data_IF_946780731751
#
_entry.id   IF_946780731751
#
_cell.length_a   1.000
_cell.length_b   1.000
_cell.length_c   1.000
_cell.angle_alpha   90.00
_cell.angle_beta   90.00
_cell.angle_gamma   90.00
#
_symmetry.space_group_name_H-M   'P 1'
#
loop_
_entity.id
_entity.type
_entity.pdbx_description
1 polymer ?
#
# COMPACT_ATOMS: atom_id res chain seq x y z
N UNK A 1 -13.17 -7.68 1.01
CA UNK A 1 -12.71 -8.69 1.57
C UNK A 1 -11.17 -8.02 1.50
N UNK A 2 -10.46 -8.76 2.50
CA UNK A 2 -8.71 -8.48 2.22
C UNK A 2 -7.90 -9.61 1.45
N UNK A 3 -7.35 -9.09 0.40
CA UNK A 3 -6.66 -10.17 -0.66
C UNK A 3 -5.37 -9.73 -0.47
N UNK A 4 -4.29 -10.68 0.04
CA UNK A 4 -2.64 -10.35 -0.29
C UNK A 4 -2.54 -10.92 -1.78
N UNK A 5 -1.15 -10.35 -1.78
CA UNK A 5 0.10 -10.35 -3.06
C UNK A 5 0.99 -10.46 -2.72
N UNK A 6 1.57 -11.68 -2.58
CA UNK A 6 2.86 -11.52 -2.02
C UNK A 6 3.82 -12.34 -2.79
N UNK A 7 5.14 -12.32 -2.76
CA UNK A 7 6.24 -12.47 -3.54
C UNK A 7 7.57 -12.29 -3.44
N UNK A 8 8.35 -12.88 -4.12
CA UNK A 8 9.68 -12.13 -4.08
C UNK A 8 9.71 -10.94 -4.77
N UNK A 9 10.46 -10.05 -4.61
CA UNK A 9 10.83 -8.70 -4.82
C UNK A 9 11.09 -8.52 -6.03
N UNK A 10 10.32 -8.41 -6.84
CA UNK A 10 10.47 -8.49 -8.76
C UNK A 10 9.96 -7.09 -9.09
N UNK A 11 10.97 -7.09 -10.22
CA UNK A 11 10.21 -5.81 -10.37
C UNK A 11 9.02 -6.03 -11.53
N UNK A 12 7.35 -5.51 -11.48
CA UNK A 12 6.89 -5.89 -11.87
C UNK A 12 5.28 -6.56 -10.82
N UNK A 13 5.54 -6.63 -9.85
CA UNK A 13 4.82 -6.81 -8.90
C UNK A 13 4.02 -5.74 -8.51
N UNK A 14 4.45 -4.54 -8.83
CA UNK A 14 3.47 -3.40 -8.27
C UNK A 14 2.60 -2.95 -9.10
N UNK A 15 2.89 -3.43 -10.42
CA UNK A 15 2.12 -3.49 -11.87
C UNK A 15 1.42 -4.04 -11.97
N UNK A 16 1.31 -5.71 -11.55
CA UNK A 16 0.23 -6.70 -11.50
C UNK A 16 -0.43 -6.49 -10.54
N UNK A 17 -0.36 -5.53 -9.37
CA UNK A 17 -0.90 -5.54 -8.35
C UNK A 17 -1.68 -4.42 -8.55
N UNK A 18 -1.82 -3.31 -9.13
CA UNK A 18 -2.19 -2.33 -9.86
C UNK A 18 -3.17 -2.50 -10.95
N UNK A 19 -2.70 -3.49 -11.84
CA UNK A 19 -3.64 -4.33 -13.18
C UNK A 19 -5.00 -4.74 -12.16
N UNK A 20 -4.62 -5.88 -11.54
CA UNK A 20 -5.38 -6.40 -10.20
C UNK A 20 -6.67 -5.27 -10.50
N UNK A 21 -6.45 -4.78 -8.89
CA UNK A 21 -6.76 -3.66 -8.10
C UNK A 21 -8.04 -2.72 -9.92
N UNK A 22 -7.26 -2.57 -10.58
CA UNK A 22 -8.50 -1.75 -11.43
C UNK A 22 -9.27 -2.85 -11.81
N UNK A 23 -8.95 -3.72 -12.45
CA UNK A 23 -9.99 -4.77 -12.99
C UNK A 23 -10.67 -5.64 -11.85
N UNK A 24 -10.87 -5.76 -11.22
CA UNK A 24 -11.12 -5.61 -9.73
C UNK A 24 -12.06 -4.68 -9.01
N UNK A 25 -11.99 -3.67 -9.02
CA UNK A 25 -11.93 -2.10 -8.47
C UNK A 25 -11.72 -2.18 -7.01
N UNK A 26 -10.43 -2.59 -6.75
CA UNK A 26 -9.99 -2.54 -5.33
C UNK A 26 -9.27 -1.61 -5.05
N UNK A 27 -8.94 -1.48 -4.22
CA UNK A 27 -7.86 -0.48 -3.08
C UNK A 27 -6.95 -1.04 -2.35
N UNK A 28 -5.49 -0.54 -2.72
CA UNK A 28 -4.65 -1.37 -2.71
C UNK A 28 -3.50 -0.36 -1.18
N UNK A 29 -3.63 -1.68 -0.41
CA UNK A 29 -2.71 -1.42 0.81
C UNK A 29 -1.48 -2.27 0.81
N UNK A 30 -0.24 -1.08 0.71
CA UNK A 30 1.27 -0.85 0.58
C UNK A 30 1.85 -1.65 2.26
N UNK A 31 2.08 -2.68 2.17
CA UNK A 31 2.64 -3.44 3.86
C UNK A 31 4.49 -3.62 3.93
N UNK A 32 4.80 -2.58 2.37
CA UNK A 32 6.38 -2.69 2.38
C UNK A 32 6.50 -1.66 3.35
N UNK A 33 7.81 -1.91 4.56
CA UNK A 33 8.03 -0.75 5.50
C UNK A 33 8.58 0.44 4.97
N UNK A 34 9.17 0.07 3.64
CA UNK A 34 10.14 1.60 2.93
C UNK A 34 8.99 2.45 2.05
N UNK A 35 8.09 1.67 2.02
CA UNK A 35 6.99 2.56 1.25
C UNK A 35 6.17 3.26 2.15
N UNK A 36 6.55 3.52 3.55
CA UNK A 36 5.78 4.42 4.35
C UNK A 36 6.84 5.06 4.53
N UNK A 37 7.79 5.77 3.92
CA UNK A 37 8.54 7.00 4.51
C UNK A 37 8.43 8.09 3.36
N UNK A 38 8.35 9.05 3.55
CA UNK A 38 8.03 10.32 2.63
C UNK A 38 9.53 9.98 1.77
N UNK A 39 9.63 10.25 0.07
CA UNK A 39 10.86 10.56 -0.36
C UNK A 39 11.63 9.55 -1.00
N UNK A 40 11.54 8.36 -0.28
CA UNK A 40 12.07 7.63 -0.82
C UNK A 40 11.95 6.73 -1.85
N UNK A 41 10.97 7.51 -2.84
CA UNK A 41 10.64 7.14 -3.86
C UNK A 41 11.97 6.48 -4.84
N UNK A 42 12.97 7.10 -4.91
CA UNK A 42 13.99 6.37 -5.43
C UNK A 42 14.77 4.94 -5.06
N UNK A 43 14.13 4.31 -3.71
CA UNK A 43 14.34 3.53 -3.01
C UNK A 43 13.76 2.00 -3.31
N UNK A 44 12.65 2.73 -3.53
CA UNK A 44 11.58 1.94 -3.61
C UNK A 44 10.83 2.01 -4.62
N UNK A 45 10.07 0.28 -4.95
CA UNK A 45 9.10 0.58 -6.14
C UNK A 45 7.72 1.32 -5.92
N UNK A 46 7.24 2.65 -5.37
CA UNK A 46 6.26 3.29 -5.58
C UNK A 46 5.84 3.69 -6.54
N UNK A 47 4.38 3.16 -6.26
CA UNK A 47 3.46 3.54 -8.30
C UNK A 47 3.24 5.18 -8.22
N UNK A 48 3.26 6.12 -9.61
CA UNK A 48 3.35 6.63 -9.86
C UNK A 48 2.10 7.80 -9.34
N UNK A 49 2.42 8.80 -9.58
CA UNK A 49 1.08 10.09 -9.40
C UNK A 49 -0.12 9.67 -10.18
N UNK A 50 -0.12 9.11 -11.20
CA UNK A 50 -0.98 8.75 -12.21
C UNK A 50 -1.72 7.28 -12.00
N UNK A 51 -1.10 6.29 -11.26
CA UNK A 51 -1.59 5.19 -10.76
C UNK A 51 -2.43 5.26 -9.93
N UNK A 52 -1.71 6.55 -8.68
CA UNK A 52 -2.09 6.92 -7.50
C UNK A 52 -3.60 7.61 -7.64
N UNK A 53 -3.79 8.07 -8.45
CA UNK A 53 -5.36 9.00 -9.42
C UNK A 53 -6.28 8.26 -9.63
N UNK A 54 -5.51 6.65 -10.08
CA UNK A 54 -6.71 5.71 -10.70
C UNK A 54 -6.99 4.26 -9.69
N UNK A 55 -6.13 4.25 -8.65
CA UNK A 55 -6.60 3.49 -7.43
C UNK A 55 -6.11 3.91 -5.92
N UNK A 56 -6.99 3.91 -4.98
CA UNK A 56 -6.58 4.29 -3.97
C UNK A 56 -5.66 3.54 -3.10
N UNK A 57 -4.59 4.21 -2.73
CA UNK A 57 -2.98 3.30 -2.41
C UNK A 57 -3.37 3.76 -0.83
N UNK A 58 -2.84 2.98 0.34
CA UNK A 58 -3.05 2.99 1.73
C UNK A 58 -1.77 2.65 1.98
N UNK A 59 -0.68 2.92 3.14
CA UNK A 59 0.45 3.20 3.47
C UNK A 59 1.89 3.53 3.02
N UNK A 60 1.62 4.44 2.00
CA UNK A 60 2.61 5.48 1.43
C UNK A 60 2.62 6.89 1.64
N UNK A 61 3.82 7.09 1.88
CA UNK A 61 4.00 8.48 2.94
C UNK A 61 3.69 8.86 3.56
N UNK A 62 3.68 7.95 4.53
CA UNK A 62 2.39 8.08 6.03
C UNK A 62 3.55 8.71 6.99
N UNK A 63 4.55 8.22 6.51
CA UNK A 63 5.89 8.66 7.88
C UNK A 63 7.10 9.94 7.29
N UNK A 64 7.82 10.43 7.81
CA UNK A 64 8.94 11.55 7.22
C UNK A 64 10.07 10.51 7.56
N UNK A 65 11.05 10.95 6.70
CA UNK A 65 12.58 10.09 6.53
C UNK A 65 13.27 9.74 7.84
N UNK A 66 13.09 10.69 8.48
CA UNK A 66 14.06 10.80 9.95
C UNK A 66 12.93 9.92 11.05
N UNK A 67 12.03 9.68 10.71
CA UNK A 67 11.40 9.25 12.13
C UNK A 67 11.48 7.35 12.11
N UNK A 68 10.94 6.81 13.09
CA UNK A 68 11.53 5.87 13.47
C UNK A 68 10.33 5.37 13.65
N UNK A 69 9.81 4.20 11.96
CA UNK A 69 8.15 4.01 12.38
C UNK A 69 8.36 2.24 12.94
N UNK A 70 7.33 2.41 13.61
CA UNK A 70 7.47 0.91 14.12
C UNK A 70 6.17 0.09 13.54
N UNK A 71 6.51 -1.20 13.94
CA UNK A 71 5.08 -1.87 13.73
C UNK A 71 4.28 -1.30 14.27
N UNK A 72 4.17 -1.05 15.87
CA UNK A 72 2.49 -0.15 16.74
C UNK A 72 2.27 1.01 15.75
N UNK A 73 3.51 1.51 15.34
CA UNK A 73 2.63 2.65 14.16
C UNK A 73 2.04 2.74 13.14
N UNK A 74 2.24 1.66 12.66
CA UNK A 74 1.97 1.31 11.42
C UNK A 74 0.05 0.39 11.57
N UNK A 75 0.40 -0.45 12.78
CA UNK A 75 -1.26 -1.17 12.83
C UNK A 75 -1.76 0.69 13.45
N UNK A 76 -1.44 1.39 14.08
CA UNK A 76 -2.36 2.42 14.75
C UNK A 76 -2.82 3.37 13.09
N UNK A 77 -2.27 3.34 12.04
CA UNK A 77 -2.07 4.09 10.89
C UNK A 77 -3.42 3.39 10.12
N UNK A 78 -3.13 1.59 10.51
CA UNK A 78 -4.44 1.29 9.88
C UNK A 78 -5.67 1.16 10.32
N UNK A 79 -6.02 1.39 11.82
CA UNK A 79 -7.03 1.19 12.54
C UNK A 79 -7.71 3.69 12.56
N UNK A 80 -6.57 3.89 12.18
CA UNK A 80 -7.01 5.49 12.06
C UNK A 80 -7.17 5.40 10.46
N UNK A 81 -7.14 5.03 9.49
CA UNK A 81 -7.88 4.67 8.18
C UNK A 81 -9.21 3.55 7.76
N UNK A 82 -9.43 3.40 9.12
CA UNK A 82 -10.46 1.69 9.38
C UNK A 82 -10.47 1.29 8.48
N UNK A 83 -9.39 1.03 8.33
CA UNK A 83 -9.09 -1.00 7.32
C UNK A 83 -9.65 -1.67 7.45
N UNK A 84 -9.69 -2.47 8.95
CA UNK A 84 -10.38 -3.61 9.15
C UNK A 84 -11.55 -3.52 8.78
N UNK A 85 -12.37 -2.52 8.96
CA UNK A 85 -13.59 -2.23 8.94
C UNK A 85 -13.89 -1.89 7.27
N UNK A 86 -12.89 -0.89 6.38
CA UNK A 86 -13.45 -0.80 5.08
C UNK A 86 -13.22 -2.63 4.19
N UNK A 87 -12.27 -3.22 4.96
CA UNK A 87 -12.40 -4.33 4.42
C UNK A 87 -13.57 -5.41 3.92
N UNK A 88 -14.36 -4.89 4.93
CA UNK A 88 -15.82 -5.64 4.93
C UNK A 88 -16.79 -5.36 4.11
N UNK A 89 -16.53 -3.82 3.67
CA UNK A 89 -17.72 -3.52 2.51
C UNK A 89 -16.97 -3.09 1.07
N UNK A 90 -15.54 -3.49 1.54
CA UNK A 90 -14.62 -3.06 0.09
C UNK A 90 -13.02 -4.40 -0.52
N UNK A 91 -13.05 -3.96 -1.58
CA UNK A 91 -11.87 -5.33 -1.51
C UNK A 91 -10.63 -4.44 -1.66
N UNK A 92 -9.56 -4.99 -0.61
CA UNK A 92 -8.60 -4.34 -0.42
C UNK A 92 -7.30 -5.51 -0.88
N UNK A 93 -6.40 -4.76 -1.41
CA UNK A 93 -5.42 -5.95 -2.26
C UNK A 93 -4.06 -5.23 -1.37
N UNK A 94 -3.76 -6.21 -0.39
CA UNK A 94 -2.29 -5.86 0.29
C UNK A 94 -1.38 -6.53 -0.24
N UNK A 95 -0.28 -5.79 -0.57
CA UNK A 95 0.96 -6.00 -1.08
C UNK A 95 2.28 -5.97 -0.67
N UNK A 96 3.23 -6.73 -0.88
CA UNK A 96 3.78 -7.01 0.16
C UNK A 96 5.50 -7.73 -0.49
#
# INVERSE_FOLDING_TARGET
MLYFLTGITASGKSDLAHKIAIENNMSILSVDSMAVYKGLDVLTAKPSDVMQAQVKYYGLDIADSDQNFSIIDYLNYLIDQDIPEKSFNEDILAVG
#
